data_IF_617662360311
#
_entry.id   IF_617662360311
#
_cell.length_a   1.000
_cell.length_b   1.000
_cell.length_c   1.000
_cell.angle_alpha   90.00
_cell.angle_beta   90.00
_cell.angle_gamma   90.00
#
_symmetry.space_group_name_H-M   'P 1'
#
loop_
_entity.id
_entity.type
_entity.pdbx_description
1 polymer ?
#
# COMPACT_ATOMS: atom_id res chain seq x y z
N UNK A 1 -8.18 20.55 1.90
CA UNK A 1 -7.24 19.88 2.09
C UNK A 1 -6.97 19.07 0.58
N UNK A 2 -5.82 19.48 0.13
CA UNK A 2 -5.35 18.39 -1.13
C UNK A 2 -5.58 17.26 -1.00
N UNK A 3 -5.58 16.61 -1.54
CA UNK A 3 -5.63 14.68 -1.34
C UNK A 3 -4.39 14.44 -2.21
N UNK A 4 -3.48 13.20 -1.86
CA UNK A 4 -2.74 12.39 -2.53
C UNK A 4 -3.13 10.84 -2.50
N UNK A 5 -3.03 10.86 -3.75
CA UNK A 5 -2.81 9.37 -4.28
C UNK A 5 -2.03 8.97 -4.45
N UNK A 6 -1.57 7.46 -3.43
CA UNK A 6 -0.50 6.44 -4.48
C UNK A 6 -0.71 5.21 -4.39
N UNK A 7 -0.66 4.59 -5.47
CA UNK A 7 -0.16 3.58 -5.62
C UNK A 7 1.21 2.43 -5.87
N UNK A 8 0.58 0.92 -5.02
CA UNK A 8 1.45 0.46 -5.00
C UNK A 8 0.80 -1.12 -5.54
N UNK A 9 1.55 -1.89 -5.94
CA UNK A 9 1.43 -3.22 -6.87
C UNK A 9 2.08 -4.28 -6.19
N UNK A 10 1.69 -5.87 -5.95
CA UNK A 10 2.61 -6.51 -5.89
C UNK A 10 1.98 -7.43 -7.23
N UNK A 11 3.15 -8.33 -7.79
CA UNK A 11 3.25 -8.67 -8.63
C UNK A 11 3.35 -10.46 -8.91
N UNK A 12 3.11 -11.13 -9.72
CA UNK A 12 2.92 -12.75 -9.23
C UNK A 12 4.29 -12.91 -9.16
N UNK A 13 5.24 -12.59 -9.97
CA UNK A 13 6.80 -13.10 -9.84
C UNK A 13 7.41 -12.17 -9.52
N UNK A 14 7.30 -11.17 -8.52
CA UNK A 14 8.33 -10.23 -7.70
C UNK A 14 7.60 -10.61 -6.20
N UNK A 15 7.97 -11.06 -5.26
CA UNK A 15 8.17 -10.88 -3.55
C UNK A 15 8.19 -9.54 -2.93
N UNK A 16 8.73 -8.61 -3.05
CA UNK A 16 8.24 -7.03 -2.55
C UNK A 16 7.61 -6.44 -3.71
N UNK A 17 6.27 -5.84 -2.85
CA UNK A 17 5.54 -4.77 -3.53
C UNK A 17 6.26 -3.62 -4.50
N UNK A 18 5.90 -3.05 -4.97
CA UNK A 18 6.39 -1.57 -6.25
C UNK A 18 5.53 -0.74 -6.14
N UNK A 19 5.79 0.36 -5.29
CA UNK A 19 5.76 1.78 -5.69
C UNK A 19 5.93 2.35 -7.07
N UNK A 20 4.72 1.96 -8.19
CA UNK A 20 4.03 2.65 -8.92
C UNK A 20 3.75 4.05 -9.08
N UNK A 21 3.31 4.76 -8.18
CA UNK A 21 3.05 6.13 -8.53
C UNK A 21 2.45 6.95 -6.76
N UNK A 22 3.33 8.47 -6.78
CA UNK A 22 3.07 8.94 -5.62
C UNK A 22 2.55 10.19 -6.35
N UNK A 23 1.80 11.17 -5.01
CA UNK A 23 1.62 12.33 -5.03
C UNK A 23 0.64 12.41 -6.14
N UNK A 24 -0.13 11.54 -6.71
CA UNK A 24 -1.40 11.91 -7.45
C UNK A 24 -2.22 12.84 -7.28
N UNK A 25 -2.89 14.00 -7.87
CA UNK A 25 -4.23 14.03 -8.24
C UNK A 25 -5.14 12.66 -7.89
N UNK A 26 -6.34 13.08 -8.07
CA UNK A 26 -7.58 12.08 -8.00
C UNK A 26 -7.64 11.79 -9.76
N UNK A 27 -7.98 12.98 -10.29
CA UNK A 27 -7.67 12.96 -11.95
C UNK A 27 -6.52 12.30 -12.65
N UNK A 28 -5.43 12.04 -11.83
CA UNK A 28 -4.32 11.30 -12.70
C UNK A 28 -4.30 10.42 -12.05
N UNK A 29 -5.12 9.84 -11.16
CA UNK A 29 -4.55 8.20 -10.51
C UNK A 29 -6.04 7.58 -11.40
N UNK A 30 -7.07 8.65 -11.77
CA UNK A 30 -8.31 7.91 -12.92
C UNK A 30 -7.25 7.69 -14.30
N UNK A 31 -6.66 8.70 -14.71
CA UNK A 31 -5.68 8.70 -15.93
C UNK A 31 -4.46 8.29 -15.98
N UNK A 32 -3.40 7.78 -15.14
CA UNK A 32 -2.78 7.30 -15.53
C UNK A 32 -2.40 5.54 -14.78
N UNK A 33 -3.48 5.17 -13.64
CA UNK A 33 -3.40 4.13 -13.27
C UNK A 33 -4.81 3.31 -13.37
N UNK A 34 -5.95 3.39 -13.11
CA UNK A 34 -7.07 3.19 -12.72
C UNK A 34 -7.59 2.78 -14.23
N UNK A 35 -7.62 3.91 -15.24
CA UNK A 35 -8.29 2.79 -16.89
C UNK A 35 -7.13 2.58 -17.56
N UNK A 36 -5.60 2.44 -17.53
CA UNK A 36 -4.84 1.84 -17.69
C UNK A 36 -5.00 0.10 -17.40
N UNK A 37 -5.62 0.04 -15.80
CA UNK A 37 -5.37 -1.43 -14.79
C UNK A 37 -6.63 -1.56 -15.60
N UNK A 38 -8.02 -1.48 -15.58
CA UNK A 38 -9.22 -1.90 -16.39
C UNK A 38 -8.87 -1.75 -17.47
N UNK A 39 -8.51 -1.65 -18.35
CA UNK A 39 -7.57 -2.00 -19.98
C UNK A 39 -6.52 -2.98 -20.20
N UNK A 40 -5.95 -3.64 -18.74
CA UNK A 40 -4.79 -4.71 -18.76
C UNK A 40 -3.51 -4.25 -19.31
N UNK A 41 -3.28 -2.87 -19.46
CA UNK A 41 -2.45 -2.25 -20.46
C UNK A 41 -0.88 -2.50 -19.54
N UNK A 42 0.10 -2.49 -19.97
CA UNK A 42 1.50 -2.30 -19.53
C UNK A 42 1.70 -0.72 -19.15
N UNK A 43 1.74 -0.24 -17.79
CA UNK A 43 2.64 0.61 -17.41
C UNK A 43 4.15 0.96 -16.91
N UNK A 44 4.50 1.71 -17.90
CA UNK A 44 6.37 2.00 -17.74
C UNK A 44 6.52 2.86 -16.08
N UNK A 45 7.10 2.00 -15.54
CA UNK A 45 7.73 3.18 -14.42
C UNK A 45 9.68 3.21 -14.57
N UNK A 46 9.90 4.08 -14.48
CA UNK A 46 11.48 4.64 -15.20
C UNK A 46 11.84 3.60 -16.29
N UNK A 47 12.77 2.81 -15.83
CA UNK A 47 12.83 2.13 -17.37
C UNK A 47 12.91 0.27 -17.00
N UNK A 48 11.11 0.12 -16.22
CA UNK A 48 11.04 -1.21 -15.84
C UNK A 48 9.21 -1.06 -17.03
N UNK A 49 9.01 -1.37 -17.43
CA UNK A 49 7.73 -2.29 -17.65
C UNK A 49 6.89 -3.28 -16.68
N UNK A 50 5.77 -2.54 -16.26
CA UNK A 50 4.74 -3.25 -15.27
C UNK A 50 3.89 -3.45 -16.11
N UNK A 51 3.51 -4.95 -15.90
CA UNK A 51 2.56 -6.06 -16.77
C UNK A 51 1.52 -5.84 -15.48
N UNK A 52 0.87 -5.51 -16.07
CA UNK A 52 -0.51 -5.21 -15.19
C UNK A 52 -1.72 -6.44 -15.26
N UNK A 53 -1.58 -7.15 -15.74
CA UNK A 53 -2.06 -8.80 -16.06
C UNK A 53 -1.44 -9.43 -15.45
N UNK A 54 0.11 -9.36 -14.46
CA UNK A 54 0.72 -10.42 -13.79
C UNK A 54 0.55 -9.58 -12.44
N UNK A 55 -0.38 -8.61 -12.20
CA UNK A 55 -0.54 -7.64 -10.37
C UNK A 55 -1.35 -9.13 -9.58
N UNK A 56 -0.92 -9.28 -8.45
CA UNK A 56 -1.62 -10.32 -7.54
C UNK A 56 -2.19 -9.52 -6.43
N UNK A 57 -1.76 -8.09 -6.27
CA UNK A 57 -2.96 -7.14 -5.58
C UNK A 57 -2.34 -5.68 -6.14
N UNK A 58 -3.28 -5.19 -5.86
CA UNK A 58 -3.33 -3.19 -5.66
C UNK A 58 -3.28 -2.96 -4.25
N UNK A 59 -3.09 -1.89 -3.71
CA UNK A 59 -3.01 -0.97 -2.69
C UNK A 59 -3.27 0.42 -2.97
N UNK A 60 -4.07 1.52 -3.32
CA UNK A 60 -4.18 2.92 -3.46
C UNK A 60 -4.74 3.52 -2.03
N UNK A 61 -3.47 4.23 -1.50
CA UNK A 61 -3.39 5.35 -0.38
C UNK A 61 -3.92 6.17 -0.83
N UNK A 62 -4.49 7.25 0.03
CA UNK A 62 -4.68 8.31 0.37
C UNK A 62 -4.47 8.87 1.33
N UNK A 63 -3.91 9.97 1.09
CA UNK A 63 -3.12 11.02 2.55
C UNK A 63 -3.36 12.12 2.22
N UNK A 64 -3.53 12.81 2.67
CA UNK A 64 -4.10 14.03 3.46
C UNK A 64 -2.47 15.37 2.76
N UNK A 65 -1.56 14.41 3.08
CA UNK A 65 -0.08 15.92 2.75
C UNK A 65 0.90 14.59 1.80
N UNK A 66 1.79 15.27 0.91
CA UNK A 66 2.88 14.67 0.29
C UNK A 66 3.22 13.71 1.10
N UNK A 67 3.69 12.55 -0.01
CA UNK A 67 4.64 11.03 0.05
C UNK A 67 5.58 11.46 1.00
N UNK A 68 6.34 12.56 0.69
CA UNK A 68 8.28 12.85 1.01
C UNK A 68 7.71 13.33 2.63
N UNK A 69 6.47 14.47 2.91
CA UNK A 69 6.31 14.69 4.11
C UNK A 69 5.77 13.50 4.87
N UNK A 70 4.60 12.55 4.80
CA UNK A 70 4.14 11.15 5.72
C UNK A 70 5.25 10.62 5.48
N UNK A 71 5.96 10.05 4.62
CA UNK A 71 7.61 9.06 4.42
C UNK A 71 8.25 9.57 6.47
N UNK A 72 8.69 10.71 6.27
CA UNK A 72 9.34 11.57 6.89
C UNK A 72 8.13 11.43 8.53
N UNK A 73 7.40 12.07 8.75
CA UNK A 73 6.61 11.47 9.87
C UNK A 73 6.27 10.04 10.46
N UNK A 74 6.63 8.88 9.66
CA UNK A 74 6.14 7.91 9.70
C UNK A 74 8.19 7.28 10.15
N UNK A 75 9.35 7.83 9.79
CA UNK A 75 10.11 7.45 9.89
C UNK A 75 10.70 8.43 11.50
N UNK A 76 10.09 9.53 11.92
CA UNK A 76 9.89 10.26 13.20
C UNK A 76 9.47 9.42 14.12
N UNK A 77 8.40 9.02 14.12
CA UNK A 77 7.06 8.13 15.02
C UNK A 77 7.93 7.47 15.07
N UNK A 78 8.51 6.60 14.47
CA UNK A 78 9.52 4.83 14.38
C UNK A 78 10.75 5.38 15.39
N UNK A 79 11.21 6.49 14.89
CA UNK A 79 12.43 6.85 15.72
C UNK A 79 12.16 7.27 17.38
N UNK A 80 11.07 7.76 17.38
CA UNK A 80 10.49 8.46 18.85
C UNK A 80 9.92 6.65 19.69
N UNK A 81 9.57 6.14 18.88
CA UNK A 81 9.06 5.09 19.92
C UNK A 81 10.02 3.60 20.30
N UNK A 82 11.19 4.01 18.80
CA UNK A 82 12.42 3.37 19.38
C UNK A 82 13.42 3.91 20.67
N UNK A 83 13.46 5.08 21.03
CA UNK A 83 13.87 5.79 21.96
C UNK A 83 13.24 5.66 22.86
N UNK A 84 12.04 5.50 23.12
CA UNK A 84 11.31 5.08 24.46
C UNK A 84 11.43 3.82 24.89
N UNK A 85 11.39 2.63 23.67
CA UNK A 85 11.72 1.66 23.99
C UNK A 85 12.90 1.09 24.71
N UNK A 86 13.84 1.59 24.49
CA UNK A 86 15.27 1.55 24.66
C UNK A 86 15.90 2.58 26.14
N UNK A 87 14.81 3.59 26.03
CA UNK A 87 14.74 4.25 27.44
C UNK A 87 14.05 3.74 28.44
N UNK A 88 13.00 2.27 28.39
CA UNK A 88 12.37 1.35 29.10
C UNK A 88 13.30 0.41 29.22
N UNK A 89 14.18 0.37 28.05
CA UNK A 89 15.31 -1.24 28.50
C UNK A 89 15.84 -0.91 29.35
N UNK A 90 16.96 0.03 29.48
CA UNK A 90 17.80 0.36 30.40
C UNK A 90 17.60 -0.30 31.92
N UNK A 91 16.35 -1.15 32.08
CA UNK A 91 16.39 -1.86 33.32
C UNK A 91 16.42 -3.11 33.32
N UNK A 92 16.22 -3.35 31.33
CA UNK A 92 16.74 -4.94 31.35
C UNK A 92 17.56 -5.96 30.20
N UNK A 93 18.34 -4.83 30.05
CA UNK A 93 19.48 -5.11 29.30
C UNK A 93 19.38 -5.34 27.82
N UNK A 94 18.10 -5.49 27.10
CA UNK A 94 18.08 -5.63 25.67
C UNK A 94 18.11 -4.62 25.06
N UNK A 95 18.35 -4.38 24.07
CA UNK A 95 18.66 -3.15 23.02
C UNK A 95 17.66 -3.85 21.93
N UNK A 96 16.68 -3.28 21.41
CA UNK A 96 15.65 -3.64 20.26
C UNK A 96 15.98 -2.96 19.25
N UNK A 97 16.77 -3.58 18.37
CA UNK A 97 16.76 -3.29 16.62
C UNK A 97 16.04 -3.70 15.87
N UNK A 98 14.95 -2.98 15.37
CA UNK A 98 13.78 -3.43 14.29
C UNK A 98 13.99 -2.44 13.07
N UNK A 99 13.84 -3.05 12.18
CA UNK A 99 13.34 -2.12 10.82
C UNK A 99 12.96 -0.86 10.99
N UNK A 100 13.19 0.33 10.62
CA UNK A 100 11.99 1.28 11.20
C UNK A 100 11.33 1.06 9.56
N UNK A 101 10.15 1.62 9.86
CA UNK A 101 9.57 2.48 8.96
C UNK A 101 9.62 3.64 8.65
N UNK A 102 9.27 3.87 7.25
CA UNK A 102 9.33 5.03 6.66
C UNK A 102 10.49 5.16 5.91
N UNK A 103 11.48 4.49 5.27
CA UNK A 103 12.95 4.32 4.58
C UNK A 103 12.64 3.88 3.19
N UNK A 104 11.20 2.76 3.19
CA UNK A 104 11.05 3.19 1.86
C UNK A 104 9.63 3.47 0.97
N UNK A 105 9.56 3.80 -0.04
CA UNK A 105 8.43 4.34 -0.69
C UNK A 105 7.00 3.77 -0.37
N UNK A 106 7.13 2.50 -0.65
CA UNK A 106 6.32 0.94 -0.03
C UNK A 106 5.72 1.60 1.10
N UNK A 107 6.19 1.89 2.13
CA UNK A 107 6.11 2.16 3.49
C UNK A 107 4.52 3.23 4.24
N UNK A 108 4.61 3.88 2.76
CA UNK A 108 3.34 4.86 2.68
C UNK A 108 2.18 3.94 2.86
N UNK A 109 1.79 2.99 2.93
CA UNK A 109 0.53 2.01 3.38
C UNK A 109 0.75 2.24 4.98
N UNK A 110 1.18 2.67 5.47
CA UNK A 110 1.28 2.78 7.06
C UNK A 110 1.20 4.32 7.25
N UNK A 111 0.87 5.45 5.92
CA UNK A 111 0.44 6.60 6.74
C UNK A 111 -1.01 7.24 6.11
N UNK A 112 -1.59 6.64 5.42
CA UNK A 112 -3.12 6.78 4.63
C UNK A 112 -4.10 5.58 4.69
N UNK A 113 -5.09 5.94 4.23
CA UNK A 113 -6.31 4.92 4.10
C UNK A 113 -6.12 4.30 2.59
N UNK A 114 -6.67 3.04 2.97
CA UNK A 114 -6.33 2.19 1.59
C UNK A 114 -7.87 2.75 1.07
N UNK A 115 -7.96 3.38 0.15
CA UNK A 115 -9.40 3.73 -0.67
C UNK A 115 -9.33 2.73 -2.11
N UNK A 116 -8.54 1.79 -2.33
CA UNK A 116 -8.48 0.75 -3.04
C UNK A 116 -10.38 0.53 -3.50
N UNK A 117 -10.44 -0.03 -3.23
CA UNK A 117 -12.31 -0.43 -3.62
C UNK A 117 -13.04 0.31 -4.21
N UNK A 118 -12.37 1.85 -3.87
CA UNK A 118 -13.56 3.21 -4.21
C UNK A 118 -13.39 3.22 -5.51
N UNK A 119 -12.06 2.76 -6.21
CA UNK A 119 -11.63 2.81 -7.59
C UNK A 119 -11.26 1.39 -8.69
N UNK A 120 -11.20 -0.02 -8.02
CA UNK A 120 -10.85 -0.60 -8.93
C UNK A 120 -11.75 -1.91 -7.58
N UNK A 121 -12.46 -2.14 -8.27
CA UNK A 121 -13.54 -3.77 -7.99
C UNK A 121 -13.44 -4.70 -8.95
N UNK A 122 -12.21 -4.62 -9.94
CA UNK A 122 -12.36 -5.51 -10.54
C UNK A 122 -11.07 -6.15 -10.60
N UNK A 123 -10.45 -7.34 -11.46
CA UNK A 123 -9.58 -7.87 -11.86
C UNK A 123 -8.60 -7.32 -13.16
N UNK A 124 -7.26 -6.96 -13.68
CA UNK A 124 -7.07 -6.02 -14.60
C UNK A 124 -7.56 -6.65 -15.67
N UNK A 125 -8.14 -6.08 -16.75
CA UNK A 125 -8.30 -6.20 -18.09
C UNK A 125 -10.16 -6.50 -17.75
N UNK A 126 -10.67 -6.79 -16.82
CA UNK A 126 -11.75 -7.04 -17.01
C UNK A 126 -13.06 -6.19 -17.11
N UNK A 127 -13.02 -4.28 -17.47
CA UNK A 127 -13.66 -3.46 -16.72
C UNK A 127 -15.17 -3.04 -17.16
N UNK A 128 -15.57 -4.06 -17.66
CA UNK A 128 -17.11 -3.69 -17.78
C UNK A 128 -18.39 -4.71 -17.28
N UNK A 129 -17.90 -5.87 -16.18
CA UNK A 129 -18.63 -6.89 -15.42
C UNK A 129 -19.16 -7.29 -14.29
N UNK A 130 -19.94 -7.29 -13.74
CA UNK A 130 -20.26 -7.28 -12.22
C UNK A 130 -19.74 -8.65 -12.23
N UNK A 131 -19.22 -8.45 -10.62
CA UNK A 131 -18.27 -9.66 -10.24
C UNK A 131 -19.79 -10.59 -9.75
N UNK A 132 -19.26 -12.02 -9.86
CA UNK A 132 -19.69 -12.91 -8.76
C UNK A 132 -18.82 -13.11 -8.13
N UNK A 133 -19.12 -13.24 -6.69
CA UNK A 133 -18.04 -13.75 -5.93
C UNK A 133 -17.32 -14.88 -6.19
N UNK A 134 -17.60 -15.80 -6.88
CA UNK A 134 -16.99 -16.70 -7.56
C UNK A 134 -15.85 -16.74 -8.35
N UNK A 135 -15.82 -15.36 -9.00
CA UNK A 135 -14.34 -15.17 -9.60
C UNK A 135 -13.58 -14.09 -8.72
N UNK A 136 -13.87 -14.07 -7.70
CA UNK A 136 -13.05 -13.25 -6.58
C UNK A 136 -12.03 -14.09 -6.11
N UNK A 137 -12.80 -15.73 -6.23
CA UNK A 137 -11.61 -16.95 -5.44
C UNK A 137 -11.11 -17.43 -6.44
N UNK A 138 -11.08 -17.72 -7.72
CA UNK A 138 -10.44 -17.99 -9.13
C UNK A 138 -9.85 -17.06 -9.66
N UNK A 139 -9.88 -16.25 -9.58
CA UNK A 139 -9.12 -14.98 -10.07
C UNK A 139 -7.66 -14.81 -8.83
N UNK A 140 -6.65 -15.03 -8.97
CA UNK A 140 -5.66 -14.91 -7.61
C UNK A 140 -4.86 -13.63 -7.71
N UNK A 141 -6.04 -12.60 -7.67
CA UNK A 141 -5.92 -11.41 -7.69
C UNK A 141 -6.92 -10.88 -6.18
N UNK A 142 -6.08 -10.49 -5.48
CA UNK A 142 -6.21 -10.09 -3.63
C UNK A 142 -6.50 -8.30 -3.64
N UNK A 143 -7.28 -7.79 -3.12
CA UNK A 143 -7.62 -6.30 -2.95
C UNK A 143 -7.00 -6.41 -1.58
N UNK A 144 -5.85 -5.94 -1.14
CA UNK A 144 -5.30 -5.50 -0.27
C UNK A 144 -5.77 -5.19 1.12
N UNK A 145 -6.43 -5.65 1.94
CA UNK A 145 -6.84 -5.05 2.99
C UNK A 145 -5.55 -4.63 4.04
N UNK A 146 -5.12 -3.33 3.83
CA UNK A 146 -3.94 -2.89 4.36
C UNK A 146 -3.38 -3.09 5.60
N UNK A 147 -2.24 -3.70 5.70
CA UNK A 147 -1.51 -4.25 6.90
C UNK A 147 -1.83 -3.75 7.90
N UNK A 148 -2.06 -2.47 8.05
CA UNK A 148 -2.29 -1.52 9.30
C UNK A 148 -3.59 -1.95 10.00
N UNK A 149 -4.75 -2.97 9.67
CA UNK A 149 -6.62 -3.47 9.44
C UNK A 149 -5.57 -4.57 10.30
N UNK A 150 -4.73 -5.82 9.53
CA UNK A 150 -5.12 -6.65 10.33
C UNK A 150 -3.82 -6.69 11.92
N UNK A 151 -3.02 -5.99 11.49
CA UNK A 151 -2.18 -5.37 13.03
C UNK A 151 -3.35 -5.09 14.07
N UNK A 152 -4.59 -4.12 14.30
CA UNK A 152 -5.14 -3.57 14.27
C UNK A 152 -5.87 -4.66 15.13
N UNK A 153 -6.72 -5.67 14.41
CA UNK A 153 -7.48 -7.03 14.68
C UNK A 153 -6.60 -7.92 15.29
N UNK A 154 -5.23 -8.25 15.41
CA UNK A 154 -4.60 -9.59 15.34
C UNK A 154 -4.20 -8.45 16.62
N UNK A 155 -3.91 -7.28 17.27
CA UNK A 155 -3.43 -6.64 18.68
C UNK A 155 -4.77 -6.30 19.48
N UNK A 156 -6.25 -6.27 19.04
CA UNK A 156 -7.50 -7.19 19.29
C UNK A 156 -7.93 -8.14 20.16
N UNK A 157 -7.49 -9.16 19.35
CA UNK A 157 -7.60 -10.59 19.18
C UNK A 157 -6.87 -11.19 20.43
N UNK A 158 -5.70 -10.52 20.36
CA UNK A 158 -4.36 -10.96 21.77
C UNK A 158 -4.74 -9.98 23.18
N UNK A 159 -5.70 -8.65 22.88
CA UNK A 159 -6.06 -8.26 24.27
C UNK A 159 -7.21 -8.78 25.21
N UNK A 160 -7.65 -9.91 24.38
CA UNK A 160 -8.94 -10.60 25.62
C UNK A 160 -8.36 -12.15 25.73
#
# INVERSE_FOLDING_TARGET
>A
MDEYFHVIVRLQAKPSPVFLFGDLSERELQRRFVRPYQMGKVIVKGNELVDLDKVSSVEIIRTDKNKETCLRELQMASERRYQEMNADSHRTGAIFLQLGSGNEDEDIVEAGEDVTTRYINEGPGNGTGFLTLKDLLNNGWVVGLGTGIILAILGALFAT
#
